data_IF_500316907769
#
_entry.id   IF_500316907769
#
_cell.length_a   1.000
_cell.length_b   1.000
_cell.length_c   1.000
_cell.angle_alpha   90.00
_cell.angle_beta   90.00
_cell.angle_gamma   90.00
#
_symmetry.space_group_name_H-M   'P 1'
#
loop_
_entity.id
_entity.type
_entity.pdbx_description
1 polymer ?
#
# COMPACT_ATOMS: atom_id res chain seq x y z
N UNK A 1 -5.06 -17.33 -11.58
CA UNK A 1 -5.45 -15.55 -11.20
C UNK A 1 -6.67 -15.42 -12.34
N UNK A 2 -8.01 -14.22 -12.01
CA UNK A 2 -9.12 -14.06 -12.11
C UNK A 2 -8.99 -12.70 -13.03
N UNK A 3 -9.58 -12.39 -13.72
CA UNK A 3 -9.92 -10.96 -14.02
C UNK A 3 -9.85 -10.00 -12.62
N UNK A 4 -10.12 -9.96 -11.40
CA UNK A 4 -10.07 -8.85 -10.55
C UNK A 4 -8.92 -9.13 -9.96
N UNK A 5 -8.05 -10.37 -9.67
CA UNK A 5 -6.75 -10.78 -9.52
C UNK A 5 -5.96 -9.60 -10.15
N UNK A 6 -6.24 -9.48 -11.31
CA UNK A 6 -4.97 -8.39 -12.37
C UNK A 6 -5.48 -7.09 -12.18
N UNK A 7 -7.01 -6.64 -11.86
CA UNK A 7 -7.16 -5.34 -11.70
C UNK A 7 -6.91 -4.88 -10.11
N UNK A 8 -6.80 -5.60 -9.11
CA UNK A 8 -6.53 -5.10 -8.38
C UNK A 8 -4.90 -5.04 -7.82
N UNK A 9 -3.61 -5.94 -8.48
CA UNK A 9 -2.40 -5.83 -8.99
C UNK A 9 -2.35 -4.42 -9.69
N UNK A 10 -2.95 -4.22 -10.58
CA UNK A 10 -2.64 -2.82 -11.23
C UNK A 10 -3.61 -1.52 -10.54
N UNK A 11 -4.27 -2.02 -10.68
CA UNK A 11 -5.49 -0.32 -10.04
C UNK A 11 -4.47 -0.17 -8.97
N UNK A 12 -4.49 -1.35 -7.96
CA UNK A 12 -3.48 -1.28 -6.42
C UNK A 12 -2.16 -0.82 -7.01
N UNK A 13 -1.24 -1.17 -7.78
CA UNK A 13 0.16 -0.66 -7.75
C UNK A 13 -0.20 0.82 -8.13
N UNK A 14 -0.83 1.43 -9.34
CA UNK A 14 -0.96 3.05 -10.04
C UNK A 14 -1.38 3.60 -8.94
N UNK A 15 -2.73 3.25 -7.93
CA UNK A 15 -2.85 4.10 -6.87
C UNK A 15 -1.63 4.06 -6.09
N UNK A 16 -1.40 3.44 -5.72
CA UNK A 16 0.56 3.63 -4.54
C UNK A 16 1.22 4.41 -5.52
N UNK A 17 1.59 4.14 -6.54
CA UNK A 17 2.41 5.03 -6.96
C UNK A 17 1.78 6.37 -7.26
N UNK A 18 0.93 7.07 -7.35
CA UNK A 18 0.01 8.42 -7.28
C UNK A 18 0.80 8.66 -5.73
N UNK A 19 0.34 8.04 -4.64
CA UNK A 19 0.60 7.77 -3.49
C UNK A 19 2.07 8.29 -3.02
N UNK A 20 2.80 7.30 -3.38
CA UNK A 20 4.28 7.11 -3.38
C UNK A 20 5.23 8.77 -3.89
N UNK A 21 4.59 9.05 -4.89
CA UNK A 21 5.16 10.14 -5.63
C UNK A 21 4.58 11.45 -4.38
N UNK A 22 3.71 11.48 -4.21
CA UNK A 22 2.92 12.69 -3.24
C UNK A 22 3.62 12.44 -2.18
N UNK A 23 3.97 11.55 -1.85
CA UNK A 23 4.74 11.20 -0.24
C UNK A 23 6.15 11.42 0.05
N UNK A 24 6.81 11.29 -1.60
CA UNK A 24 8.27 11.74 -1.26
C UNK A 24 8.76 13.20 -0.65
N UNK A 25 8.14 13.91 -0.38
CA UNK A 25 8.43 15.25 0.51
C UNK A 25 8.44 15.08 2.47
N UNK A 26 7.98 13.88 2.48
CA UNK A 26 8.06 13.42 3.92
C UNK A 26 8.74 12.59 4.10
N UNK A 27 10.25 12.25 3.21
CA UNK A 27 11.58 11.19 2.94
C UNK A 27 12.43 12.40 2.84
N UNK A 28 13.28 11.45 3.75
CA UNK A 28 14.56 12.33 3.18
C UNK A 28 15.19 12.05 1.69
N UNK A 29 15.69 13.02 0.95
CA UNK A 29 16.02 12.71 -0.54
C UNK A 29 17.22 11.72 -0.21
N UNK A 30 17.72 11.82 0.59
CA UNK A 30 19.55 11.35 0.79
C UNK A 30 20.49 11.75 -0.55
N UNK A 31 21.66 10.88 -1.24
CA UNK A 31 22.15 11.47 -2.15
C UNK A 31 21.11 10.70 -3.65
N UNK A 32 20.12 10.52 -3.66
CA UNK A 32 19.54 10.32 -4.79
C UNK A 32 19.52 11.31 -6.07
N UNK A 33 19.61 11.03 -7.62
CA UNK A 33 19.07 11.66 -8.52
C UNK A 33 17.41 11.62 -8.17
N UNK A 34 16.76 12.58 -8.97
CA UNK A 34 15.09 12.54 -8.91
C UNK A 34 14.99 11.19 -9.73
N UNK A 35 15.36 10.68 -10.82
CA UNK A 35 15.41 9.69 -11.85
C UNK A 35 14.94 8.39 -10.81
N UNK A 36 16.10 8.22 -9.92
CA UNK A 36 16.38 7.08 -9.36
C UNK A 36 15.58 6.94 -8.12
N UNK A 37 14.88 8.16 -7.30
CA UNK A 37 13.66 8.32 -6.65
C UNK A 37 12.01 8.03 -7.07
N UNK A 38 12.75 8.39 -8.55
CA UNK A 38 10.89 7.94 -9.61
C UNK A 38 11.09 6.04 -9.49
N UNK A 39 12.31 5.69 -9.72
CA UNK A 39 12.33 4.30 -9.81
C UNK A 39 12.01 3.31 -8.80
N UNK A 40 12.66 4.13 -7.66
CA UNK A 40 12.51 3.40 -6.04
C UNK A 40 11.16 3.34 -5.96
N UNK A 41 10.42 5.07 -6.16
CA UNK A 41 8.63 4.84 -5.67
C UNK A 41 7.92 3.93 -7.07
N UNK A 42 8.74 3.64 -7.99
CA UNK A 42 7.68 2.89 -8.95
C UNK A 42 7.94 1.30 -8.35
N UNK A 43 9.40 0.89 -8.04
CA UNK A 43 9.59 -0.62 -6.74
C UNK A 43 8.53 -0.79 -6.09
N UNK A 44 8.48 0.41 -5.62
CA UNK A 44 7.75 0.20 -3.67
C UNK A 44 6.51 0.24 -4.13
N UNK A 45 5.59 0.78 -5.28
CA UNK A 45 4.54 0.66 -5.49
C UNK A 45 3.93 -0.61 -6.15
N UNK A 46 5.00 -1.53 -7.07
CA UNK A 46 4.75 -2.77 -7.57
C UNK A 46 4.99 -3.72 -5.82
N UNK A 47 5.12 -3.70 -5.28
CA UNK A 47 5.74 -4.15 -4.22
C UNK A 47 4.07 -3.81 -3.64
N UNK A 48 3.70 -2.42 -3.33
CA UNK A 48 2.23 -2.49 -2.75
C UNK A 48 1.05 -3.55 -3.21
N UNK A 49 1.18 -2.90 -4.33
CA UNK A 49 0.03 -3.89 -5.22
C UNK A 49 0.17 -5.38 -5.10
N UNK A 50 1.18 -5.58 -4.74
CA UNK A 50 1.67 -7.82 -4.46
C UNK A 50 1.27 -7.48 -3.20
N UNK A 51 1.17 -6.45 -1.77
CA UNK A 51 0.57 -6.61 -0.83
C UNK A 51 -0.60 -7.03 -0.76
N UNK A 52 -1.57 -5.78 -1.73
CA UNK A 52 -2.86 -5.89 -1.63
C UNK A 52 -3.55 -7.00 -2.58
N UNK A 53 -2.62 -7.64 -3.53
CA UNK A 53 -3.65 -9.03 -4.21
C UNK A 53 -3.10 -9.87 -3.16
N UNK A 54 -2.04 -10.15 -2.10
CA UNK A 54 -2.27 -10.83 -1.01
C UNK A 54 -3.14 -10.95 -0.30
N UNK A 55 -3.46 -9.19 0.10
CA UNK A 55 -4.37 -8.84 1.29
C UNK A 55 -5.77 -9.64 0.81
N UNK A 56 -6.10 -9.11 -0.80
CA UNK A 56 -7.21 -9.68 -1.27
C UNK A 56 -7.57 -11.10 -1.13
N UNK A 57 -6.63 -11.70 -1.59
CA UNK A 57 -6.78 -13.62 -1.32
C UNK A 57 -6.37 -14.01 -0.42
N UNK A 58 -6.17 -13.97 0.88
CA UNK A 58 -6.55 -14.16 2.06
C UNK A 58 -7.83 -14.01 2.87
N UNK A 59 -8.42 -11.71 2.52
CA UNK A 59 -9.26 -11.94 2.70
C UNK A 59 -10.65 -13.22 1.92
N UNK A 60 -10.25 -13.16 0.71
CA UNK A 60 -11.09 -14.36 -0.13
C UNK A 60 -11.29 -15.53 0.83
N UNK A 61 -10.28 -16.18 1.53
CA UNK A 61 -10.16 -17.16 2.11
C UNK A 61 -11.10 -17.39 3.33
N UNK A 62 -11.88 -16.22 3.61
CA UNK A 62 -12.22 -16.02 4.80
C UNK A 62 -13.83 -15.38 4.11
N UNK A 63 -13.93 -15.23 3.40
CA UNK A 63 -15.51 -14.42 2.96
C UNK A 63 -15.95 -15.39 1.53
N UNK A 64 -14.95 -15.77 0.64
CA UNK A 64 -15.33 -16.66 -0.33
C UNK A 64 -14.78 -15.67 -1.26
N UNK A 65 -15.16 -16.33 -2.74
CA UNK A 65 -14.59 -15.51 -4.19
C UNK A 65 -15.58 -14.40 -4.32
N UNK A 66 -16.50 -14.42 -3.53
CA UNK A 66 -17.74 -12.99 -4.21
C UNK A 66 -17.87 -11.95 -2.92
N UNK A 67 -16.47 -12.00 -1.44
CA UNK A 67 -17.02 -11.12 -0.71
C UNK A 67 -16.26 -10.13 -0.72
N UNK A 68 -16.01 -9.68 -1.99
CA UNK A 68 -16.15 -8.14 -2.27
C UNK A 68 -17.97 -7.47 -2.48
N UNK A 69 -18.45 -8.42 -3.11
CA UNK A 69 -19.49 -8.13 -3.64
C UNK A 69 -20.82 -8.60 -2.51
N UNK A 70 -20.24 -9.09 -1.30
CA UNK A 70 -20.65 -9.47 -0.18
C UNK A 70 -20.68 -8.43 1.65
N UNK A 71 -21.80 -7.54 1.65
CA UNK A 71 -21.27 -6.59 3.01
C UNK A 71 -20.61 -7.20 4.06
N UNK A 72 -19.67 -7.95 3.85
CA UNK A 72 -19.24 -9.53 4.77
C UNK A 72 -18.10 -8.03 6.08
N UNK A 73 -18.38 -7.91 7.12
CA UNK A 73 -16.95 -7.38 7.28
C UNK A 73 -15.62 -7.64 7.85
N UNK A 74 -15.68 -9.29 7.81
CA UNK A 74 -14.50 -10.07 8.23
C UNK A 74 -13.60 -9.98 7.12
N UNK A 75 -14.21 -9.99 5.90
CA UNK A 75 -13.13 -9.82 4.63
C UNK A 75 -12.35 -8.43 4.57
N UNK A 76 -13.21 -7.26 5.13
CA UNK A 76 -12.97 -6.23 4.80
C UNK A 76 -11.66 -5.65 6.21
N UNK A 77 -11.81 -6.31 6.97
CA UNK A 77 -11.07 -6.03 8.11
C UNK A 77 -9.54 -7.09 7.79
N UNK A 78 -9.60 -8.03 7.22
CA UNK A 78 -8.67 -9.51 6.80
C UNK A 78 -7.70 -8.27 5.59
N UNK A 79 -8.65 -7.57 4.65
CA UNK A 79 -7.83 -7.03 3.46
C UNK A 79 -6.97 -5.37 4.33
N UNK A 80 -7.45 -4.95 5.19
CA UNK A 80 -7.43 -3.79 5.19
C UNK A 80 -6.47 -3.90 6.70
N UNK A 81 -6.23 -4.92 7.26
CA UNK A 81 -5.72 -5.05 8.94
C UNK A 81 -4.32 -5.97 8.01
N UNK A 82 -4.36 -6.48 6.29
CA UNK A 82 -3.17 -6.94 6.39
C UNK A 82 -1.80 -6.32 6.61
N UNK A 83 -2.63 -5.03 5.37
CA UNK A 83 -1.49 -4.24 4.89
C UNK A 83 -0.89 -2.97 6.17
N UNK A 84 -1.84 -3.03 6.88
CA UNK A 84 -1.64 -2.02 8.16
C UNK A 84 -0.88 -3.06 8.86
N UNK A 85 -0.99 -4.49 9.20
CA UNK A 85 0.89 -5.17 9.38
C UNK A 85 1.72 -5.12 8.94
N UNK A 86 1.85 -5.41 7.71
CA UNK A 86 3.23 -5.47 6.69
C UNK A 86 4.01 -3.84 6.62
N UNK A 87 2.92 -3.10 6.40
CA UNK A 87 3.44 -1.55 6.91
C UNK A 87 3.95 -1.33 8.41
N UNK A 88 3.54 -1.20 9.43
CA UNK A 88 4.22 -1.43 10.65
C UNK A 88 5.32 -2.24 10.78
N UNK A 89 5.83 -3.59 10.25
CA UNK A 89 6.72 -4.39 9.81
C UNK A 89 7.91 -4.16 9.44
N UNK A 90 7.33 -3.65 7.93
CA UNK A 90 9.05 -2.76 7.02
C UNK A 90 8.84 -1.22 7.21
N UNK A 91 7.96 -0.74 8.40
CA UNK A 91 8.48 0.85 8.65
C UNK A 91 9.38 0.61 10.18
N UNK A 92 9.51 -1.02 10.92
CA UNK A 92 9.99 -1.32 12.26
C UNK A 92 11.63 -1.68 11.31
N UNK A 93 10.99 -2.67 10.37
CA UNK A 93 12.92 -3.08 10.05
C UNK A 93 13.58 -2.17 8.98
N UNK A 94 13.00 -0.91 8.10
CA UNK A 94 13.53 -0.07 6.86
C UNK A 94 14.22 1.05 8.12
N UNK A 95 13.59 1.21 9.17
CA UNK A 95 14.33 2.26 10.48
C UNK A 95 15.06 1.87 11.55
N UNK A 96 15.24 0.61 11.48
CA UNK A 96 16.00 0.27 12.37
C UNK A 96 17.62 -0.36 11.28
N UNK A 97 17.15 -0.70 9.74
CA UNK A 97 18.52 -1.01 8.96
C UNK A 97 19.73 -0.11 8.85
N UNK A 98 20.94 -0.26 8.71
CA UNK A 98 21.70 0.75 8.74
C UNK A 98 21.62 1.70 7.65
N UNK A 99 21.62 2.70 7.47
CA UNK A 99 21.56 3.71 6.65
C UNK A 99 22.43 3.65 5.10
N UNK A 100 23.18 2.61 4.94
CA UNK A 100 24.15 2.08 3.80
C UNK A 100 23.00 0.82 2.79
N UNK A 101 22.05 0.81 3.11
CA UNK A 101 21.29 -0.22 2.92
C UNK A 101 20.33 0.38 2.30
N UNK A 102 20.07 -0.52 1.05
CA UNK A 102 19.01 0.60 0.12
C UNK A 102 16.96 0.08 0.59
N UNK A 103 17.00 -0.78 1.58
CA UNK A 103 15.82 -0.88 1.89
C UNK A 103 15.46 0.35 3.45
N UNK A 104 16.70 1.32 3.55
CA UNK A 104 16.69 1.89 4.72
C UNK A 104 16.46 3.45 4.50
N UNK A 105 15.06 4.01 4.93
CA UNK A 105 14.74 5.45 4.61
C UNK A 105 14.73 6.12 6.02
N UNK A 106 14.63 7.14 6.02
CA UNK A 106 14.29 8.35 6.97
C UNK A 106 13.64 9.30 6.81
N UNK A 107 12.87 9.62 7.89
CA UNK A 107 11.83 10.87 7.95
C UNK A 107 12.10 11.75 7.59
N UNK A 108 11.67 13.26 7.09
CA UNK A 108 11.90 14.57 7.53
C UNK A 108 11.21 14.95 8.15
N UNK A 109 11.61 16.30 8.31
CA UNK A 109 11.23 17.08 9.99
C UNK A 109 9.68 17.59 9.49
N UNK A 110 9.26 17.33 8.40
CA UNK A 110 7.82 17.13 7.43
C UNK A 110 6.81 16.51 8.04
N UNK A 111 7.40 15.10 7.94
CA UNK A 111 6.39 13.97 8.88
C UNK A 111 5.94 13.77 9.98
N UNK A 112 4.55 13.90 9.94
CA UNK A 112 3.54 14.02 10.65
C UNK A 112 3.77 12.16 11.67
N UNK A 113 3.60 12.41 12.94
CA UNK A 113 4.25 11.73 13.41
C UNK A 113 2.89 11.25 14.64
N UNK A 114 2.46 10.00 15.15
CA UNK A 114 1.63 9.64 16.15
C UNK A 114 2.11 9.96 17.20
N UNK A 115 1.10 10.63 18.33
CA UNK A 115 2.16 10.68 19.46
C UNK A 115 2.23 9.83 20.26
N UNK A 116 1.47 8.90 20.56
CA UNK A 116 1.27 7.96 21.45
C UNK A 116 2.40 6.85 20.97
N UNK A 117 2.56 6.04 19.57
CA UNK A 117 3.28 5.10 19.39
C UNK A 117 4.50 5.94 18.46
N UNK A 118 4.37 7.00 18.19
CA UNK A 118 5.92 7.41 16.93
C UNK A 118 5.44 7.10 15.73
N UNK A 119 4.26 6.67 15.32
CA UNK A 119 4.50 5.90 13.94
C UNK A 119 4.16 6.63 12.85
N UNK A 120 4.71 6.65 12.02
CA UNK A 120 4.72 8.11 10.96
C UNK A 120 3.06 7.86 10.39
N UNK A 121 2.26 8.54 10.19
CA UNK A 121 1.12 9.05 9.57
C UNK A 121 0.94 8.87 8.45
N UNK A 122 1.59 9.22 7.43
CA UNK A 122 1.40 9.34 5.66
C UNK A 122 1.32 7.76 5.74
N UNK A 123 2.75 6.62 5.60
CA UNK A 123 2.07 5.31 5.40
C UNK A 123 1.13 4.67 6.03
N UNK A 124 0.61 4.94 7.41
CA UNK A 124 -0.71 4.51 8.17
C UNK A 124 -1.95 4.94 6.94
N UNK A 125 -1.86 6.19 6.54
CA UNK A 125 -2.71 6.76 5.59
C UNK A 125 -2.78 5.97 4.71
N UNK A 126 -1.41 5.69 3.42
CA UNK A 126 -1.74 5.07 2.68
C UNK A 126 -2.38 3.55 2.72
N UNK A 127 -2.09 2.92 3.82
CA UNK A 127 -2.45 1.91 4.06
C UNK A 127 -4.41 1.67 4.59
N UNK A 128 -4.83 2.71 4.58
CA UNK A 128 -6.02 3.08 4.50
C UNK A 128 -6.91 3.76 3.03
N UNK A 129 -6.70 4.41 2.42
CA UNK A 129 -6.83 5.12 1.42
C UNK A 129 -6.40 3.84 -0.12
N UNK A 130 -5.22 4.10 -0.20
CA UNK A 130 -4.64 3.04 -1.30
C UNK A 130 -5.95 1.67 -1.27
N UNK A 131 -6.06 0.87 -0.74
CA UNK A 131 -6.89 -0.49 -0.79
C UNK A 131 -8.33 0.34 -1.15
N UNK A 132 -9.02 0.92 -0.29
CA UNK A 132 -9.92 1.48 -0.25
C UNK A 132 -10.17 1.98 -1.97
N UNK A 133 -9.26 3.21 -2.39
CA UNK A 133 -9.53 3.25 -3.53
C UNK A 133 -9.12 2.46 -5.03
N UNK A 134 -8.43 1.17 -4.45
CA UNK A 134 -8.42 0.16 -4.97
C UNK A 134 -9.70 -0.48 -5.56
N UNK A 135 -10.12 -0.94 -4.25
CA UNK A 135 -11.49 -1.79 -4.13
C UNK A 135 -12.53 -0.69 -5.04
N UNK A 136 -12.72 0.38 -4.97
CA UNK A 136 -13.51 1.29 -5.50
C UNK A 136 -12.96 1.09 -7.27
N UNK A 137 -12.30 1.19 -7.62
CA UNK A 137 -11.62 1.32 -9.17
C UNK A 137 -11.99 -0.08 -9.73
N UNK A 138 -12.12 -0.94 -9.25
CA UNK A 138 -12.06 -2.44 -9.25
C UNK A 138 -13.31 -2.92 -8.91
N UNK A 139 -14.37 -2.24 -8.02
CA UNK A 139 -16.11 -1.92 -8.59
C UNK A 139 -16.54 -1.32 -9.49
N UNK A 140 -15.95 -0.42 -9.86
CA UNK A 140 -16.12 0.50 -11.20
C UNK A 140 -15.52 0.06 -12.48
N UNK A 141 -14.71 -0.95 -12.89
CA UNK A 141 -14.49 -1.45 -14.02
C UNK A 141 -14.93 -2.66 -13.92
N UNK A 142 -15.73 -3.50 -12.94
CA UNK A 142 -16.82 -4.31 -13.46
C UNK A 142 -18.09 -4.02 -13.51
N UNK A 143 -18.68 -2.83 -13.34
CA UNK A 143 -19.87 -2.76 -13.28
C UNK A 143 -20.50 -2.04 -14.40
N UNK A 144 -19.51 -2.20 -15.75
CA UNK A 144 -19.81 -2.29 -17.08
C UNK A 144 -20.51 -3.27 -17.63
N UNK A 145 -21.68 -3.44 -18.20
CA UNK A 145 -22.48 -4.01 -18.56
C UNK A 145 -21.44 -4.40 -20.09
N UNK A 146 -21.79 -6.33 -20.24
CA UNK A 146 -20.97 -6.13 -21.71
C UNK A 146 -22.14 -5.71 -23.04
#
# INVERSE_FOLDING_TARGET
>A
MTRTHWLILICGSLVAFVWEIFQMPFFEPGDLEPFERTIRCGIASLGDGVILLTAYSLAALRGGHAWLWQAAKMPYAVYFGFGLVVAIAVEMIATSLPANSFLSWRYSELMPHEPVTGLALIPIAMWTIVPALTILLVCFARAEPD
#
